data_IF_845963968216
#
_entry.id   IF_845963968216
#
_cell.length_a   1.000
_cell.length_b   1.000
_cell.length_c   1.000
_cell.angle_alpha   90.00
_cell.angle_beta   90.00
_cell.angle_gamma   90.00
#
_symmetry.space_group_name_H-M   'P 1'
#
loop_
_entity.id
_entity.type
_entity.pdbx_description
1 polymer ?
#
# COMPACT_ATOMS: atom_id res chain seq x y z
N UNK A 1 25.76 2.13 -3.91
CA UNK A 1 24.46 3.12 -3.90
C UNK A 1 22.96 2.98 -4.86
N UNK A 2 23.56 1.78 -5.40
CA UNK A 2 21.73 1.51 -6.14
C UNK A 2 20.82 0.31 -5.30
N UNK A 3 21.56 -0.29 -4.22
CA UNK A 3 20.80 -1.08 -3.53
C UNK A 3 20.24 -0.34 -1.74
N UNK A 4 20.40 0.86 -1.73
CA UNK A 4 20.00 1.71 -0.71
C UNK A 4 18.85 2.28 -1.10
N UNK A 5 18.52 2.72 -2.13
CA UNK A 5 17.52 3.10 -2.59
C UNK A 5 16.42 2.24 -2.84
N UNK A 6 16.51 0.84 -3.47
CA UNK A 6 15.64 -0.19 -3.55
C UNK A 6 15.11 -0.56 -2.43
N UNK A 7 15.79 -0.80 -1.32
CA UNK A 7 14.89 -0.69 -0.04
C UNK A 7 14.41 0.11 0.58
N UNK A 8 14.46 1.47 0.25
CA UNK A 8 13.83 2.41 0.54
C UNK A 8 12.61 2.70 0.03
N UNK A 9 12.45 1.96 -1.61
CA UNK A 9 11.14 1.94 -2.32
C UNK A 9 10.19 0.84 -1.84
N UNK A 10 11.23 -0.69 -1.73
CA UNK A 10 9.93 -1.52 -1.21
C UNK A 10 9.49 -1.68 0.36
N UNK A 11 10.37 -0.75 1.30
CA UNK A 11 9.81 -0.19 2.40
C UNK A 11 8.56 0.81 2.16
N UNK A 12 8.66 1.95 1.62
CA UNK A 12 7.52 2.49 0.98
C UNK A 12 6.33 1.55 0.51
N UNK A 13 6.49 1.14 -0.45
CA UNK A 13 5.48 0.09 -0.82
C UNK A 13 4.75 -0.73 0.19
N UNK A 14 5.55 -1.74 1.23
CA UNK A 14 5.10 -2.60 2.22
C UNK A 14 4.07 -1.53 3.06
N UNK A 15 4.30 -0.55 2.98
CA UNK A 15 3.73 0.85 4.21
C UNK A 15 2.33 0.87 3.16
N UNK A 16 2.65 1.20 1.97
CA UNK A 16 1.76 1.48 1.55
C UNK A 16 0.22 0.64 1.47
N UNK A 17 0.87 -0.83 1.50
CA UNK A 17 0.11 -2.10 1.63
C UNK A 17 -0.81 -2.31 2.81
N UNK A 18 0.50 -1.96 4.33
CA UNK A 18 0.04 -2.00 5.45
C UNK A 18 -1.46 -1.10 5.59
N UNK A 19 -1.10 0.27 4.89
CA UNK A 19 -2.24 1.02 5.22
C UNK A 19 -3.60 0.98 4.30
N UNK A 20 -3.51 0.08 3.64
CA UNK A 20 -4.83 -0.52 2.44
C UNK A 20 -4.98 -1.60 3.29
N UNK A 21 -4.48 -2.53 4.45
CA UNK A 21 -4.67 -3.44 5.08
C UNK A 21 -5.71 -3.21 6.31
N UNK A 22 -5.41 -1.55 6.87
CA UNK A 22 -5.79 -1.24 7.94
C UNK A 22 -7.30 -0.52 7.59
N UNK A 23 -7.38 -0.19 6.32
CA UNK A 23 -8.43 1.11 6.21
C UNK A 23 -9.68 -0.33 5.33
N UNK A 24 -9.12 -0.90 4.16
CA UNK A 24 -9.94 -2.18 3.87
C UNK A 24 -10.16 -3.77 4.56
N UNK A 25 -9.30 -3.86 5.71
CA UNK A 25 -9.18 -5.05 6.16
C UNK A 25 -8.18 -6.38 5.59
N UNK A 26 -7.82 -6.97 6.34
CA UNK A 26 -7.04 -8.08 5.62
C UNK A 26 -5.49 -8.10 6.10
N UNK A 27 -5.03 -8.82 5.58
CA UNK A 27 -3.26 -8.54 5.34
C UNK A 27 -2.50 -8.30 4.42
N UNK A 28 -1.52 -7.32 4.60
CA UNK A 28 -0.75 -6.37 3.55
C UNK A 28 -0.21 -7.78 2.14
N UNK A 29 0.05 -8.64 3.18
CA UNK A 29 0.00 -9.32 1.99
C UNK A 29 -0.71 -9.64 0.74
N UNK A 30 -2.30 -9.99 1.41
CA UNK A 30 -3.22 -10.12 0.43
C UNK A 30 -3.63 -9.30 -0.89
N UNK A 31 -2.73 -8.11 -0.73
CA UNK A 31 -3.11 -7.21 -1.47
C UNK A 31 -2.14 -7.04 -2.69
N UNK A 32 -2.23 -6.66 -3.71
CA UNK A 32 -1.07 -6.52 -4.69
C UNK A 32 -1.27 -5.36 -5.55
N UNK A 33 -0.30 -4.71 -6.34
CA UNK A 33 -0.39 -3.37 -6.53
C UNK A 33 -0.58 -3.12 -8.30
N UNK A 34 -0.96 -2.39 -8.87
CA UNK A 34 -1.26 -2.52 -10.37
C UNK A 34 -1.60 -0.91 -10.76
N UNK A 35 -1.38 -0.42 -11.38
CA UNK A 35 -2.18 0.39 -12.24
C UNK A 35 -2.22 1.82 -11.02
N UNK A 36 -1.50 1.89 -10.33
CA UNK A 36 -0.79 3.10 -9.55
C UNK A 36 -1.74 2.87 -8.12
N UNK A 37 -2.44 1.41 -8.07
CA UNK A 37 -3.01 0.76 -7.13
C UNK A 37 -2.89 -0.11 -6.32
N UNK A 38 -3.70 -0.20 -5.14
CA UNK A 38 -3.21 -1.27 -4.09
C UNK A 38 -4.81 -2.11 -3.82
N UNK A 39 -4.74 -3.26 -4.90
CA UNK A 39 -5.97 -4.20 -4.53
C UNK A 39 -5.96 -5.51 -4.05
N UNK A 40 -7.12 -5.73 -3.41
CA UNK A 40 -7.14 -7.04 -2.78
C UNK A 40 -7.30 -8.33 -4.45
N UNK A 41 -5.74 -9.11 -4.11
CA UNK A 41 -5.85 -9.98 -4.92
C UNK A 41 -7.10 -11.20 -5.07
N UNK A 42 -8.01 -11.37 -3.77
CA UNK A 42 -9.17 -12.50 -4.01
C UNK A 42 -10.66 -11.40 -4.36
N UNK A 43 -10.38 -10.06 -4.60
CA UNK A 43 -11.40 -9.57 -4.91
C UNK A 43 -10.83 -7.91 -5.24
N UNK A 44 -10.60 -7.64 -6.76
CA UNK A 44 -10.35 -6.36 -7.44
C UNK A 44 -11.18 -4.98 -7.66
N UNK A 45 -12.62 -5.63 -6.79
CA UNK A 45 -13.41 -4.42 -6.90
C UNK A 45 -12.99 -3.77 -4.66
N UNK A 46 -12.23 -4.32 -3.94
CA UNK A 46 -11.39 -3.67 -3.29
C UNK A 46 -10.09 -2.84 -3.25
N UNK A 47 -10.26 -1.78 -3.74
CA UNK A 47 -8.91 -1.15 -4.15
C UNK A 47 -8.62 0.45 -3.22
N UNK A 48 -7.78 0.59 -3.52
CA UNK A 48 -7.40 2.08 -2.68
C UNK A 48 -5.97 2.25 -3.74
N UNK A 49 -6.33 3.84 -3.98
CA UNK A 49 -4.81 4.44 -5.18
C UNK A 49 -3.98 5.52 -4.42
N UNK A 50 -2.98 5.12 -4.66
CA UNK A 50 -1.76 5.52 -3.83
C UNK A 50 -2.10 6.78 -3.40
N UNK A 51 -2.85 7.34 -3.84
CA UNK A 51 -3.10 9.22 -3.17
C UNK A 51 -3.97 8.79 -2.45
N UNK A 52 -4.90 8.30 -2.38
CA UNK A 52 -5.61 7.86 -0.94
C UNK A 52 -4.68 6.89 -0.06
N UNK A 53 -3.76 6.08 0.02
CA UNK A 53 -3.11 5.42 0.90
C UNK A 53 -2.56 6.46 1.70
N UNK A 54 -1.84 7.46 0.42
CA UNK A 54 -0.86 8.32 1.10
C UNK A 54 -1.56 9.77 2.44
N UNK A 55 -2.76 9.79 2.08
CA UNK A 55 -3.60 10.81 2.14
C UNK A 55 -3.75 10.03 3.69
N UNK A 56 -4.20 8.29 3.99
CA UNK A 56 -4.32 7.87 4.85
C UNK A 56 -3.06 7.66 5.88
N UNK A 57 -2.38 7.78 5.33
CA UNK A 57 -1.13 7.57 5.51
C UNK A 57 -0.65 8.60 6.78
N UNK A 58 -1.26 9.80 6.32
CA UNK A 58 -0.54 10.89 6.73
C UNK A 58 -1.72 11.18 8.28
N UNK A 59 -3.26 10.73 7.88
CA UNK A 59 -3.89 10.93 8.40
C UNK A 59 -4.06 9.38 10.05
N UNK A 60 -3.22 8.38 9.75
CA UNK A 60 -2.54 7.73 11.00
C UNK A 60 -1.06 8.14 11.26
N UNK A 61 -0.74 8.78 10.85
CA UNK A 61 0.56 9.18 11.71
C UNK A 61 0.44 10.70 12.27
N UNK A 62 -0.67 11.38 12.25
CA UNK A 62 -1.16 12.55 13.06
C UNK A 62 -1.38 12.30 14.56
#
# INVERSE_FOLDING_TARGET
MTRTNYVAAIDALEKLLEIAAIDLGGSPSDYDIADERVYLKSDPSIFITYANAAARAIELRG
#
